data_IF_930566849012
#
_entry.id   IF_930566849012
#
_cell.length_a   1.000
_cell.length_b   1.000
_cell.length_c   1.000
_cell.angle_alpha   90.00
_cell.angle_beta   90.00
_cell.angle_gamma   90.00
#
_symmetry.space_group_name_H-M   'P 1'
#
loop_
_entity.id
_entity.type
_entity.pdbx_description
1 polymer ?
#
# COMPACT_ATOMS: atom_id res chain seq x y z
N UNK A 1 7.61 -10.68 -8.61
CA UNK A 1 8.96 -10.81 -8.58
C UNK A 1 9.15 -10.40 -6.71
N UNK A 2 9.97 -11.20 -6.18
CA UNK A 2 11.04 -11.50 -5.39
C UNK A 2 11.51 -10.75 -5.28
N UNK A 3 12.05 -9.63 -4.43
CA UNK A 3 13.15 -8.83 -4.05
C UNK A 3 12.93 -8.62 -2.66
N UNK A 4 14.19 -9.46 -2.10
CA UNK A 4 14.39 -8.73 -0.52
C UNK A 4 14.54 -7.95 -0.13
N UNK A 5 14.00 -7.37 1.11
CA UNK A 5 13.56 -6.19 1.79
C UNK A 5 12.89 -5.11 0.80
N UNK A 6 12.17 -5.77 0.24
CA UNK A 6 11.82 -4.66 -0.78
C UNK A 6 10.20 -4.32 -0.05
N UNK A 7 9.75 -3.62 0.24
CA UNK A 7 8.57 -3.06 0.50
C UNK A 7 7.46 -2.19 -0.51
N UNK A 8 6.68 -1.98 -0.33
CA UNK A 8 5.42 -1.60 -0.98
C UNK A 8 4.60 -0.45 0.17
N UNK A 9 4.07 1.11 -0.31
CA UNK A 9 3.56 1.64 0.42
C UNK A 9 2.49 1.64 0.32
N UNK A 10 0.83 1.75 0.86
CA UNK A 10 -0.20 1.18 0.37
C UNK A 10 -1.23 2.37 1.21
N UNK A 11 -2.47 2.50 0.45
CA UNK A 11 -3.82 2.87 1.13
C UNK A 11 -4.44 2.25 0.72
N UNK A 12 -5.59 1.74 1.39
CA UNK A 12 -7.25 1.86 0.83
C UNK A 12 -7.88 2.91 0.31
N UNK A 13 -8.67 2.55 -0.63
CA UNK A 13 -9.50 3.95 -1.56
C UNK A 13 -10.18 4.50 -0.62
N UNK A 14 -10.78 3.77 0.70
CA UNK A 14 -11.87 4.60 1.56
C UNK A 14 -11.02 5.35 2.57
N UNK A 15 -9.65 5.26 3.17
CA UNK A 15 -8.89 5.99 3.65
C UNK A 15 -8.62 7.38 2.97
N UNK A 16 -8.29 6.85 1.79
CA UNK A 16 -7.58 8.05 1.27
C UNK A 16 -8.60 9.09 0.81
N UNK A 17 -10.23 8.30 0.74
CA UNK A 17 -11.48 10.12 0.17
C UNK A 17 -11.70 10.33 1.97
N UNK A 18 -11.33 9.99 2.97
CA UNK A 18 -11.41 10.22 4.20
C UNK A 18 -10.32 11.11 4.32
N UNK A 19 -8.98 11.09 4.28
CA UNK A 19 -7.94 12.12 4.43
C UNK A 19 -8.24 13.16 3.76
N UNK A 20 -8.67 13.13 2.24
CA UNK A 20 -8.60 13.99 1.52
C UNK A 20 -9.92 14.78 1.64
N UNK A 21 -11.31 14.15 1.99
CA UNK A 21 -12.19 15.38 3.05
C UNK A 21 -11.78 16.11 4.20
N UNK A 22 -11.03 15.57 4.92
CA UNK A 22 -10.72 16.12 6.52
C UNK A 22 -9.51 17.25 5.96
N UNK A 23 -8.40 16.91 5.06
CA UNK A 23 -7.39 17.85 4.28
C UNK A 23 -8.25 19.20 3.94
N UNK A 24 -9.49 18.79 3.27
CA UNK A 24 -10.46 19.83 2.47
C UNK A 24 -11.06 21.00 3.55
N UNK A 25 -11.98 20.20 4.63
CA UNK A 25 -12.42 20.58 5.87
C UNK A 25 -11.03 21.37 6.92
N UNK A 26 -9.68 21.28 7.19
CA UNK A 26 -9.09 21.66 7.99
C UNK A 26 -7.93 22.48 6.39
N UNK A 27 -7.93 23.24 5.89
CA UNK A 27 -6.68 23.82 5.09
C UNK A 27 -5.75 24.54 5.65
N UNK A 28 -4.53 24.37 5.18
CA UNK A 28 -3.37 25.11 5.78
C UNK A 28 -2.89 25.00 4.25
N UNK A 29 -2.07 26.39 4.20
CA UNK A 29 -1.47 26.48 3.11
C UNK A 29 -0.05 25.69 2.94
N UNK A 30 0.61 25.63 2.02
CA UNK A 30 2.05 24.50 1.25
C UNK A 30 1.82 23.36 2.14
N UNK A 31 1.12 22.87 3.02
CA UNK A 31 1.02 21.58 3.81
C UNK A 31 0.96 20.44 2.95
N UNK A 32 2.30 19.70 2.95
CA UNK A 32 1.97 18.30 2.43
C UNK A 32 2.28 17.17 2.94
N UNK A 33 1.23 16.42 2.47
CA UNK A 33 0.34 15.35 3.37
C UNK A 33 0.82 14.57 2.78
N UNK A 34 1.91 13.04 3.38
CA UNK A 34 1.99 12.19 2.80
C UNK A 34 0.83 10.72 3.18
N UNK A 35 0.56 10.36 2.46
CA UNK A 35 -0.41 9.21 2.62
C UNK A 35 -0.07 7.73 2.41
N UNK A 36 -0.03 7.42 3.45
CA UNK A 36 -0.17 5.47 3.63
C UNK A 36 -0.66 5.21 5.01
N UNK A 37 -0.58 3.94 4.92
CA UNK A 37 -1.27 3.01 6.52
C UNK A 37 -0.57 2.97 7.45
N UNK A 38 0.64 3.04 7.01
CA UNK A 38 2.12 2.72 7.98
C UNK A 38 2.41 1.32 8.10
N UNK A 39 1.34 0.49 7.08
CA UNK A 39 1.90 -0.82 7.21
C UNK A 39 2.73 -1.48 5.62
N UNK A 40 3.31 -1.04 5.94
CA UNK A 40 4.38 -1.32 4.09
C UNK A 40 4.24 -2.74 4.05
N UNK A 41 4.79 -3.54 2.86
CA UNK A 41 4.66 -5.20 3.12
C UNK A 41 5.14 -5.58 1.79
N UNK A 42 6.06 -6.08 1.28
CA UNK A 42 6.30 -6.98 0.41
C UNK A 42 5.19 -7.38 -0.60
N UNK A 43 5.39 -7.39 -1.86
CA UNK A 43 4.84 -7.59 -2.85
C UNK A 43 3.94 -9.18 -2.78
N UNK A 44 5.05 -9.96 -2.52
CA UNK A 44 4.28 -11.38 -2.80
C UNK A 44 3.78 -11.84 -1.16
N UNK A 45 4.00 -11.19 -0.11
CA UNK A 45 2.52 -11.42 0.77
C UNK A 45 1.29 -10.58 0.81
N UNK A 46 1.50 -9.49 -0.15
CA UNK A 46 0.08 -8.86 -0.35
C UNK A 46 -0.15 -9.63 -1.36
N UNK A 47 0.31 -10.44 -2.58
CA UNK A 47 -0.45 -11.50 -3.40
C UNK A 47 -0.66 -12.72 -2.89
N UNK A 48 -0.25 -13.68 -1.81
CA UNK A 48 -0.40 -14.49 -0.91
C UNK A 48 -1.86 -14.49 -0.41
N UNK A 49 -1.90 -13.10 0.38
CA UNK A 49 -3.10 -12.92 0.97
C UNK A 49 -4.07 -12.84 0.11
N UNK A 50 -3.96 -11.72 -1.29
CA UNK A 50 -4.75 -12.04 -2.39
C UNK A 50 -5.67 -13.07 -2.58
N UNK A 51 -4.80 -14.27 -2.78
CA UNK A 51 -5.00 -15.59 -3.16
C UNK A 51 -5.51 -16.63 -2.01
N UNK A 52 -5.09 -16.31 -0.57
CA UNK A 52 -5.34 -16.81 0.05
C UNK A 52 -7.33 -16.61 0.46
N UNK A 53 -7.55 -15.22 0.50
CA UNK A 53 -9.01 -14.50 0.61
C UNK A 53 -9.74 -15.61 -0.70
N UNK A 54 -9.06 -15.55 -1.98
CA UNK A 54 -9.92 -15.56 -2.85
C UNK A 54 -10.00 -17.01 -3.40
N UNK A 55 -9.14 -17.73 -2.61
CA UNK A 55 -8.85 -19.29 -2.90
C UNK A 55 -8.55 -19.41 -3.79
N UNK A 56 -7.26 -18.74 -4.70
CA UNK A 56 -6.84 -18.62 -5.75
C UNK A 56 -5.24 -19.18 -5.97
N UNK A 57 -5.11 -19.64 -6.81
CA UNK A 57 -3.47 -19.95 -7.09
C UNK A 57 -2.19 -19.22 -7.13
N UNK A 58 -1.65 -19.03 -6.14
CA UNK A 58 -0.18 -17.99 -6.71
C UNK A 58 0.16 -18.51 -8.00
N UNK A 59 -0.03 -16.90 -8.43
CA UNK A 59 1.21 -16.70 -10.01
C UNK A 59 2.82 -17.11 -9.49
N UNK A 60 3.43 -17.61 -10.80
CA UNK A 60 4.30 -17.89 -10.97
C UNK A 60 5.66 -16.72 -10.27
N UNK A 61 6.49 -16.99 -9.55
CA UNK A 61 7.24 -16.21 -8.71
C UNK A 61 8.70 -16.05 -9.43
N UNK A 62 9.33 -14.54 -10.02
CA UNK A 62 10.54 -14.83 -10.12
C UNK A 62 11.15 -13.70 -9.02
N UNK A 63 12.87 -14.30 -9.49
CA UNK A 63 13.42 -13.28 -8.69
C UNK A 63 13.88 -12.07 -9.54
N UNK A 64 14.36 -10.65 -9.14
CA UNK A 64 14.63 -9.58 -10.07
C UNK A 64 15.61 -9.90 -11.13
N UNK A 65 16.59 -10.80 -10.85
CA UNK A 65 17.56 -11.36 -11.78
C UNK A 65 17.20 -12.62 -12.44
N UNK A 66 16.00 -13.02 -12.90
CA UNK A 66 15.58 -13.96 -14.21
C UNK A 66 14.64 -13.29 -14.61
N UNK A 67 14.54 -12.14 -14.64
CA UNK A 67 13.54 -11.72 -15.41
C UNK A 67 14.27 -10.27 -16.40
N UNK A 68 14.13 -10.12 -17.89
CA UNK A 68 14.21 -8.97 -18.27
C UNK A 68 13.49 -7.95 -17.93
N UNK A 69 13.62 -6.73 -17.46
CA UNK A 69 12.94 -5.17 -17.44
C UNK A 69 14.20 -4.56 -18.19
N UNK A 70 13.07 -3.24 -18.44
CA UNK A 70 13.00 -1.88 -18.88
C UNK A 70 14.14 -1.64 -17.88
N UNK A 71 14.61 -0.35 -18.65
CA UNK A 71 15.76 0.75 -17.11
C UNK A 71 14.68 1.11 -16.22
N UNK A 72 13.94 1.28 -16.63
CA UNK A 72 12.59 2.10 -15.99
C UNK A 72 12.00 1.30 -14.81
N UNK A 73 11.65 -0.40 -15.14
CA UNK A 73 11.36 -1.24 -14.18
C UNK A 73 12.38 -1.75 -13.16
N UNK A 74 14.09 -1.68 -13.84
CA UNK A 74 14.74 -2.06 -12.87
C UNK A 74 14.77 -1.01 -11.68
N UNK A 75 14.96 0.41 -12.19
CA UNK A 75 15.12 1.56 -11.68
C UNK A 75 13.75 1.41 -10.13
N UNK A 76 12.92 1.17 -10.84
CA UNK A 76 11.89 1.01 -9.59
C UNK A 76 11.84 0.39 -8.57
N UNK A 77 12.61 -1.21 -8.74
CA UNK A 77 12.86 -1.94 -7.92
C UNK A 77 14.41 -1.98 -7.13
N UNK A 78 15.22 -1.13 -7.66
CA UNK A 78 16.24 -0.94 -6.93
C UNK A 78 16.21 0.20 -5.69
N UNK A 79 14.91 0.67 -5.25
CA UNK A 79 14.89 1.83 -4.22
C UNK A 79 13.28 0.96 -3.40
N UNK A 80 14.01 0.79 -1.69
CA UNK A 80 12.66 0.07 -1.29
C UNK A 80 12.06 1.87 0.22
N UNK A 81 11.16 1.79 0.00
CA UNK A 81 10.51 3.23 0.84
C UNK A 81 9.83 2.82 2.13
N UNK A 82 9.65 3.20 3.17
CA UNK A 82 8.57 3.52 4.38
C UNK A 82 8.42 4.52 4.74
N UNK A 83 7.08 4.87 3.87
CA UNK A 83 6.34 6.32 4.48
C UNK A 83 6.03 6.67 5.81
N UNK A 84 6.27 7.83 6.23
CA UNK A 84 5.59 8.02 7.58
C UNK A 84 4.76 9.13 7.18
N UNK A 85 3.53 8.86 8.05
CA UNK A 85 1.85 10.01 7.92
C UNK A 85 2.12 10.69 9.07
N UNK A 86 3.10 11.17 9.03
CA UNK A 86 2.97 11.99 10.78
C UNK A 86 2.02 12.58 10.95
N UNK A 87 1.24 13.64 9.64
CA UNK A 87 0.78 14.76 9.56
C UNK A 87 -0.87 13.93 10.06
N UNK A 88 -0.50 12.85 9.64
CA UNK A 88 -1.97 11.72 9.83
C UNK A 88 -2.40 11.48 11.12
N UNK A 89 -1.43 11.30 12.01
CA UNK A 89 -0.94 11.13 13.32
C UNK A 89 -1.08 12.11 14.50
N UNK A 90 -0.38 13.15 14.01
CA UNK A 90 -0.44 14.30 14.97
C UNK A 90 -1.47 15.28 14.61
N UNK A 91 -1.69 15.69 13.50
CA UNK A 91 -2.77 16.95 13.52
C UNK A 91 -4.31 16.44 13.13
N UNK A 92 -4.09 15.11 12.31
CA UNK A 92 -5.27 14.71 12.25
C UNK A 92 -5.85 13.93 13.09
N UNK A 93 -5.29 13.22 13.79
CA UNK A 93 -5.79 12.39 14.90
C UNK A 93 -6.45 10.68 14.31
N UNK A 94 -5.66 10.78 12.74
CA UNK A 94 -6.61 9.94 12.16
C UNK A 94 -6.86 8.64 12.33
N UNK A 95 -7.83 7.58 12.31
CA UNK A 95 -7.76 6.28 12.24
C UNK A 95 -8.32 5.69 11.65
N UNK A 96 -7.38 5.19 11.07
CA UNK A 96 -7.91 3.95 9.42
C UNK A 96 -8.79 3.11 10.03
N UNK A 97 -9.60 3.03 8.24
CA UNK A 97 -10.58 2.22 7.94
C UNK A 97 -10.01 0.45 8.30
N UNK A 98 -9.45 0.56 7.40
CA UNK A 98 -8.22 -0.65 6.41
C UNK A 98 -6.97 0.10 7.42
N UNK A 99 -6.26 -0.42 8.49
CA UNK A 99 -4.78 0.06 9.02
C UNK A 99 -4.16 -0.70 8.41
N UNK A 100 -4.47 -2.26 7.46
CA UNK A 100 -3.21 -3.11 6.90
C UNK A 100 -4.28 -3.13 5.43
N UNK A 101 -3.18 -3.69 4.92
CA UNK A 101 -3.72 -4.74 3.07
C UNK A 101 -4.49 -5.86 3.94
N UNK A 102 -4.26 -6.44 5.08
CA UNK A 102 -4.79 -7.73 5.02
C UNK A 102 -6.09 -7.15 5.08
N UNK A 103 -6.75 -6.21 6.02
CA UNK A 103 -8.41 -5.61 6.37
C UNK A 103 -9.13 -4.98 4.98
N UNK A 104 -7.85 -4.14 4.22
CA UNK A 104 -8.20 -4.01 2.85
C UNK A 104 -9.10 -4.53 2.10
N UNK A 105 -8.03 -6.06 1.76
CA UNK A 105 -8.04 -6.94 0.70
C UNK A 105 -9.47 -7.62 1.67
N UNK A 106 -9.71 -7.83 2.44
CA UNK A 106 -10.72 -8.75 2.90
C UNK A 106 -11.98 -7.99 2.62
N UNK A 107 -11.89 -6.47 2.94
CA UNK A 107 -13.17 -5.57 2.50
C UNK A 107 -13.39 -5.48 1.07
N UNK A 108 -12.58 -5.60 0.11
CA UNK A 108 -12.54 -5.63 -1.37
C UNK A 108 -13.59 -6.67 -2.07
N UNK A 109 -12.97 -7.62 -1.36
CA UNK A 109 -13.49 -9.28 -1.37
C UNK A 109 -14.85 -9.60 -1.01
N UNK A 110 -15.14 -8.99 0.45
CA UNK A 110 -16.83 -9.15 0.11
C UNK A 110 -17.52 -7.82 -0.11
N UNK A 111 -17.16 -7.09 -0.69
CA UNK A 111 -17.91 -6.34 -2.19
C UNK A 111 -18.28 -7.03 -3.03
N UNK A 112 -17.45 -8.11 -3.82
CA UNK A 112 -17.90 -8.60 -5.13
C UNK A 112 -18.58 -9.67 -4.75
N UNK A 113 -18.42 -10.10 -3.45
CA UNK A 113 -20.12 -11.74 -3.10
C UNK A 113 -20.70 -11.12 -2.45
#
# INVERSE_FOLDING_TARGET
VDKENHVFNRIHIDDLVEIIIKSYKNPRPQRIINISDGNPCNQIEFYREACRISNSKMPKIYKINEIKMSDMQKSFWLSSKHIVSSILKNEFNYKFIHPDYKSGLKAIWKMKN
#
